data_IF_358710943198
#
_entry.id   IF_358710943198
#
_cell.length_a   1.000
_cell.length_b   1.000
_cell.length_c   1.000
_cell.angle_alpha   90.00
_cell.angle_beta   90.00
_cell.angle_gamma   90.00
#
_symmetry.space_group_name_H-M   'P 1'
#
loop_
_entity.id
_entity.type
_entity.pdbx_description
1 polymer ?
#
# COMPACT_ATOMS: atom_id res chain seq x y z
N UNK A 1 63.94 22.47 5.15
CA UNK A 1 63.28 23.49 4.09
C UNK A 1 62.64 22.38 3.54
N UNK A 2 61.17 22.75 3.28
CA UNK A 2 60.57 21.64 2.82
C UNK A 2 61.13 22.20 0.92
N UNK A 3 60.64 21.32 -0.33
CA UNK A 3 60.34 21.34 -1.40
C UNK A 3 59.41 21.78 -1.98
N UNK A 4 59.47 22.84 -2.66
CA UNK A 4 58.78 23.37 -3.34
C UNK A 4 57.52 22.58 -4.26
N UNK A 5 55.96 22.58 -4.43
CA UNK A 5 55.42 21.80 -4.81
C UNK A 5 55.17 21.90 -6.28
N UNK A 6 55.66 20.91 -6.56
CA UNK A 6 55.86 20.52 -8.56
C UNK A 6 53.97 21.34 -9.18
N UNK A 7 54.67 22.06 -9.93
CA UNK A 7 53.68 22.20 -10.91
C UNK A 7 52.81 21.53 -11.56
N UNK A 8 51.38 21.48 -10.77
CA UNK A 8 50.10 20.84 -11.64
C UNK A 8 49.45 20.05 -10.91
N UNK A 9 49.93 20.03 -9.12
CA UNK A 9 49.09 18.98 -8.58
C UNK A 9 48.50 19.89 -7.89
N UNK A 10 46.57 19.88 -7.73
CA UNK A 10 46.27 20.30 -7.10
C UNK A 10 45.69 19.55 -5.92
N UNK A 11 46.04 20.04 -4.51
CA UNK A 11 45.96 19.29 -3.06
C UNK A 11 44.68 19.37 -2.79
N UNK A 12 43.69 18.33 -3.30
CA UNK A 12 42.52 18.13 -2.85
C UNK A 12 42.37 17.54 -1.29
N UNK A 13 42.26 18.49 -0.57
CA UNK A 13 42.12 17.92 0.88
C UNK A 13 40.72 17.40 1.07
N UNK A 14 40.65 15.88 1.10
CA UNK A 14 39.58 15.01 1.44
C UNK A 14 39.03 15.32 2.96
N UNK A 15 37.93 16.25 3.01
CA UNK A 15 37.43 16.62 4.34
C UNK A 15 36.55 15.05 4.89
N UNK A 16 36.91 14.66 5.42
CA UNK A 16 36.38 13.54 5.54
C UNK A 16 34.83 13.74 6.79
N UNK A 17 33.91 13.97 5.55
CA UNK A 17 32.53 14.67 6.36
C UNK A 17 32.23 13.49 7.79
N UNK A 18 32.75 13.75 8.95
CA UNK A 18 32.08 13.37 10.62
C UNK A 18 31.14 13.45 10.53
N UNK A 19 30.31 12.36 10.28
CA UNK A 19 28.90 11.95 10.78
C UNK A 19 28.77 12.20 12.27
N UNK A 20 28.26 13.73 12.20
CA UNK A 20 27.65 14.38 12.88
C UNK A 20 26.25 13.74 13.73
N UNK A 21 26.10 12.81 14.66
CA UNK A 21 24.61 12.12 15.06
C UNK A 21 23.79 13.27 15.15
N UNK A 22 24.37 14.83 15.65
CA UNK A 22 23.75 15.87 16.33
C UNK A 22 22.53 16.25 15.00
N UNK A 23 23.27 16.32 13.81
CA UNK A 23 22.64 16.65 12.59
C UNK A 23 21.21 15.76 12.06
N UNK A 24 21.48 14.77 12.38
CA UNK A 24 20.44 14.22 12.65
C UNK A 24 19.06 13.61 13.55
N UNK A 25 19.80 13.69 14.82
CA UNK A 25 18.89 13.68 15.87
C UNK A 25 17.61 14.34 15.76
N UNK A 26 17.82 15.89 16.06
CA UNK A 26 16.82 16.67 15.85
C UNK A 26 15.71 16.73 14.39
N UNK A 27 16.56 16.36 13.31
CA UNK A 27 15.28 16.27 12.09
C UNK A 27 14.83 15.34 12.59
N UNK A 28 15.39 13.97 12.62
CA UNK A 28 14.58 12.57 13.63
C UNK A 28 13.54 12.69 14.46
N UNK A 29 13.88 13.89 15.72
CA UNK A 29 13.15 13.59 16.82
C UNK A 29 11.67 14.82 16.40
N UNK A 30 12.45 16.14 15.04
CA UNK A 30 11.07 16.61 14.28
C UNK A 30 10.24 15.45 14.09
N UNK A 31 10.82 14.76 12.80
CA UNK A 31 9.73 14.27 11.87
C UNK A 31 9.15 13.00 12.90
N UNK A 32 9.64 12.47 13.93
CA UNK A 32 8.86 11.53 14.94
C UNK A 32 7.85 12.26 15.45
N UNK A 33 7.82 13.32 16.22
CA UNK A 33 7.06 14.16 17.03
C UNK A 33 5.81 14.95 15.66
N UNK A 34 5.95 14.82 14.59
CA UNK A 34 4.99 15.33 13.71
C UNK A 34 4.05 13.84 12.91
N UNK A 35 4.76 12.77 12.89
CA UNK A 35 4.27 11.53 12.50
C UNK A 35 3.11 10.95 13.63
N UNK A 36 3.57 11.37 14.95
CA UNK A 36 3.30 11.12 16.35
C UNK A 36 1.63 12.41 16.20
N UNK A 37 1.55 13.25 16.22
CA UNK A 37 0.65 14.20 15.84
C UNK A 37 -0.47 14.02 14.60
N UNK A 38 0.23 13.80 13.60
CA UNK A 38 -0.75 13.15 12.09
C UNK A 38 -1.39 11.64 12.86
N UNK A 39 -0.59 10.76 13.61
CA UNK A 39 -1.35 9.24 13.90
C UNK A 39 -2.40 10.12 15.14
N UNK A 40 -2.12 11.23 16.18
CA UNK A 40 -2.75 11.10 17.10
C UNK A 40 -4.16 11.77 16.35
N UNK A 41 -4.09 12.73 15.72
CA UNK A 41 -5.35 12.93 14.80
C UNK A 41 -6.08 12.48 13.94
N UNK A 42 -5.40 10.93 13.49
CA UNK A 42 -6.28 10.14 12.67
C UNK A 42 -7.13 9.26 13.66
N UNK A 43 -6.37 9.17 14.66
CA UNK A 43 -7.13 8.23 16.04
C UNK A 43 -7.94 9.06 16.46
N UNK A 44 -8.10 10.05 16.59
CA UNK A 44 -9.20 11.21 17.13
C UNK A 44 -10.27 11.66 16.53
N UNK A 45 -9.89 11.29 14.93
CA UNK A 45 -11.34 11.46 13.85
C UNK A 45 -11.77 10.47 13.97
N UNK A 46 -10.98 9.40 13.61
CA UNK A 46 -11.53 7.78 13.84
C UNK A 46 -12.28 7.31 14.94
N UNK A 47 -11.96 7.71 16.27
CA UNK A 47 -12.51 7.59 17.55
C UNK A 47 -14.36 8.21 17.47
N UNK A 48 -14.07 9.68 17.06
CA UNK A 48 -15.42 10.22 16.84
C UNK A 48 -16.17 10.07 15.72
N UNK A 49 -15.52 9.64 15.12
CA UNK A 49 -16.35 8.82 13.56
C UNK A 49 -17.47 8.14 14.03
N UNK A 50 -16.26 6.75 15.16
CA UNK A 50 -16.94 5.22 15.83
C UNK A 50 -18.08 5.92 17.20
N UNK A 51 -17.48 6.45 17.55
CA UNK A 51 -18.76 6.90 18.23
C UNK A 51 -20.25 7.76 18.37
N UNK A 52 -19.88 8.39 16.75
CA UNK A 52 -21.23 9.07 16.44
C UNK A 52 -22.19 7.84 16.09
N UNK A 53 -21.15 6.84 15.64
CA UNK A 53 -22.26 5.35 15.31
C UNK A 53 -23.39 6.09 14.28
N UNK A 54 -24.30 5.24 14.08
CA UNK A 54 -25.77 4.80 13.16
C UNK A 54 -26.29 6.86 13.05
N UNK A 55 -25.58 7.54 13.87
CA UNK A 55 -25.77 9.22 13.57
C UNK A 55 -25.59 9.57 11.63
N UNK A 56 -24.58 9.28 11.80
CA UNK A 56 -23.94 9.89 9.93
C UNK A 56 -25.05 9.17 9.29
N UNK A 57 -24.84 7.53 9.33
CA UNK A 57 -25.59 6.78 8.46
C UNK A 57 -27.54 7.30 8.15
N UNK A 58 -27.88 7.47 9.26
CA UNK A 58 -29.19 8.04 9.59
C UNK A 58 -29.59 9.50 8.69
N UNK A 59 -28.59 10.42 9.11
CA UNK A 59 -28.46 11.98 8.55
C UNK A 59 -28.32 11.73 6.95
N UNK A 60 -27.30 10.56 5.87
CA UNK A 60 -27.71 10.45 5.25
C UNK A 60 -28.45 9.57 4.42
N UNK A 61 -29.37 8.79 5.13
CA UNK A 61 -30.42 8.21 4.51
C UNK A 61 -31.48 9.68 4.44
N UNK A 62 -31.60 10.29 5.30
CA UNK A 62 -32.37 11.54 5.59
C UNK A 62 -32.50 12.20 4.11
N UNK A 63 -30.76 12.45 3.99
CA UNK A 63 -30.56 13.07 2.89
C UNK A 63 -30.65 12.39 1.51
N UNK A 64 -30.69 11.51 1.53
CA UNK A 64 -30.85 10.39 0.17
C UNK A 64 -32.47 11.07 -0.67
N UNK A 65 -33.20 11.73 -0.05
CA UNK A 65 -34.68 11.58 -0.78
C UNK A 65 -35.59 11.79 0.46
N UNK A 66 -36.92 12.37 -0.09
CA UNK A 66 -38.02 12.16 0.70
C UNK A 66 -38.85 10.86 0.50
N UNK A 67 -38.83 9.60 -0.79
CA UNK A 67 -39.70 8.65 -0.68
C UNK A 67 -38.88 7.30 -0.45
N UNK A 68 -39.68 6.66 0.07
CA UNK A 68 -39.38 5.24 0.86
C UNK A 68 -38.34 4.49 0.12
N UNK A 69 -38.92 4.52 -1.25
CA UNK A 69 -37.64 3.59 -2.37
C UNK A 69 -36.31 4.64 -2.14
N UNK A 70 -36.11 5.55 -2.43
CA UNK A 70 -34.75 6.46 -2.19
C UNK A 70 -34.01 5.76 -1.06
N UNK A 71 -34.55 5.88 -0.25
CA UNK A 71 -33.95 5.91 1.66
C UNK A 71 -34.02 4.32 1.70
N UNK A 72 -34.41 3.27 1.11
CA UNK A 72 -34.20 1.83 1.09
C UNK A 72 -33.12 1.66 0.29
N UNK A 73 -32.88 2.53 -0.95
CA UNK A 73 -31.83 2.51 -1.80
C UNK A 73 -30.87 2.47 -1.45
N UNK A 74 -30.15 3.71 -0.53
CA UNK A 74 -29.39 4.35 0.19
C UNK A 74 -28.94 3.73 0.97
N UNK A 75 -30.01 3.11 1.52
CA UNK A 75 -29.52 2.28 2.93
C UNK A 75 -28.87 1.10 2.53
N UNK A 76 -29.11 0.40 1.57
CA UNK A 76 -28.81 -0.79 1.22
C UNK A 76 -27.37 -0.90 0.34
N UNK A 77 -27.00 0.54 -0.43
CA UNK A 77 -25.56 0.56 -0.84
C UNK A 77 -24.46 0.77 0.68
N UNK A 78 -25.55 1.60 1.45
CA UNK A 78 -24.23 1.78 2.25
C UNK A 78 -23.77 0.32 3.23
N UNK A 79 -24.78 -0.62 3.36
CA UNK A 79 -24.64 -1.89 3.77
C UNK A 79 -23.80 -2.60 2.81
N UNK A 80 -24.03 -2.56 1.36
CA UNK A 80 -23.24 -3.22 0.75
C UNK A 80 -21.39 -2.27 0.72
N UNK A 81 -21.05 -1.36 0.57
CA UNK A 81 -20.18 -0.72 0.54
C UNK A 81 -19.04 -1.11 2.06
N UNK A 82 -20.29 -1.26 3.51
CA UNK A 82 -19.63 -1.60 4.04
C UNK A 82 -19.03 -2.91 4.43
N UNK A 83 -20.07 -3.91 3.73
CA UNK A 83 -19.81 -5.64 3.25
C UNK A 83 -18.83 -5.56 2.50
N UNK A 84 -18.42 -5.37 1.62
CA UNK A 84 -17.30 -5.02 0.46
C UNK A 84 -15.89 -4.86 0.91
N UNK A 85 -15.59 -3.76 1.80
CA UNK A 85 -14.88 -2.79 2.33
C UNK A 85 -14.27 -4.16 3.51
N UNK A 86 -14.86 -4.54 4.45
CA UNK A 86 -14.49 -5.23 5.26
C UNK A 86 -14.27 -6.90 4.94
N UNK A 87 -14.76 -6.98 4.13
CA UNK A 87 -14.56 -8.20 3.15
C UNK A 87 -12.57 -8.09 2.67
N UNK A 88 -13.14 -7.02 2.48
CA UNK A 88 -11.69 -6.55 0.94
C UNK A 88 -10.55 -6.82 1.96
N UNK A 89 -10.67 -5.76 3.07
CA UNK A 89 -10.01 -5.34 4.49
C UNK A 89 -8.94 -6.60 4.87
N UNK A 90 -10.59 -7.77 5.44
CA UNK A 90 -10.17 -9.03 6.02
C UNK A 90 -8.93 -9.68 5.27
N UNK A 91 -9.63 -9.70 3.70
CA UNK A 91 -8.54 -10.46 2.96
C UNK A 91 -7.17 -10.51 2.81
N UNK A 92 -7.40 -8.67 2.63
CA UNK A 92 -6.12 -8.27 2.38
C UNK A 92 -4.64 -8.50 3.81
N UNK A 93 -5.44 -8.04 4.81
CA UNK A 93 -4.63 -8.31 6.07
C UNK A 93 -4.42 -9.93 5.97
N UNK A 94 -4.96 -10.50 5.69
CA UNK A 94 -4.45 -11.91 5.77
C UNK A 94 -3.59 -12.25 4.82
N UNK A 95 -3.76 -11.96 3.37
CA UNK A 95 -2.97 -12.49 2.17
C UNK A 95 -1.90 -11.81 2.32
N UNK A 96 -1.65 -10.65 2.61
CA UNK A 96 -0.72 -10.00 3.14
C UNK A 96 0.19 -10.27 4.33
N UNK A 97 -0.48 -10.98 5.44
CA UNK A 97 0.34 -11.62 6.61
C UNK A 97 1.04 -12.80 5.75
N UNK A 98 0.07 -13.59 4.98
CA UNK A 98 1.04 -15.10 4.39
C UNK A 98 2.10 -14.55 3.70
N UNK A 99 1.93 -13.25 2.56
CA UNK A 99 3.15 -13.07 1.70
C UNK A 99 4.39 -12.40 2.72
N UNK A 100 4.57 -11.56 3.62
CA UNK A 100 5.06 -11.23 4.56
C UNK A 100 5.83 -12.07 5.69
N UNK A 101 5.25 -13.56 5.79
CA UNK A 101 5.70 -14.56 6.41
C UNK A 101 6.35 -15.29 5.39
N UNK A 102 5.66 -15.72 4.27
CA UNK A 102 6.70 -16.49 3.58
C UNK A 102 8.05 -15.60 3.04
N UNK A 103 7.92 -14.56 2.46
CA UNK A 103 9.07 -13.77 2.35
C UNK A 103 10.24 -13.67 3.19
N UNK A 104 9.48 -13.69 4.39
CA UNK A 104 10.45 -13.24 5.60
C UNK A 104 11.19 -14.91 5.55
N UNK A 105 10.44 -15.95 5.32
CA UNK A 105 11.09 -17.13 6.04
C UNK A 105 12.18 -17.69 4.92
N UNK A 106 11.82 -17.53 3.56
CA UNK A 106 12.44 -17.61 2.61
C UNK A 106 13.63 -17.00 2.35
N UNK A 107 13.69 -15.86 2.73
CA UNK A 107 14.87 -15.22 2.20
C UNK A 107 15.91 -15.13 3.33
N UNK A 108 15.15 -15.79 4.67
CA UNK A 108 16.12 -16.13 5.82
C UNK A 108 16.42 -17.46 5.34
N UNK A 109 16.03 -18.07 4.47
CA UNK A 109 16.77 -19.87 4.21
C UNK A 109 17.49 -19.53 3.14
N UNK A 110 17.48 -17.98 2.57
CA UNK A 110 18.00 -18.14 1.28
C UNK A 110 19.53 -17.48 1.76
N UNK A 111 19.67 -17.31 3.22
CA UNK A 111 20.87 -15.79 3.80
C UNK A 111 20.84 -14.73 3.77
N UNK A 112 19.57 -13.96 3.50
CA UNK A 112 19.57 -12.55 3.11
C UNK A 112 19.51 -11.99 4.41
N UNK A 113 20.24 -10.86 4.25
CA UNK A 113 20.48 -10.19 5.96
C UNK A 113 19.26 -9.17 6.11
N UNK A 114 19.05 -9.30 7.21
CA UNK A 114 17.17 -8.57 7.42
C UNK A 114 16.43 -9.23 7.17
N UNK A 115 16.27 -10.25 6.83
CA UNK A 115 15.18 -11.05 6.27
C UNK A 115 13.84 -10.82 7.29
N UNK A 116 13.58 -10.17 8.45
CA UNK A 116 12.27 -9.53 8.74
C UNK A 116 12.21 -8.48 8.41
N UNK A 117 12.97 -8.03 8.44
CA UNK A 117 12.09 -5.96 7.70
C UNK A 117 11.79 -6.64 6.11
N UNK A 118 12.35 -7.34 5.71
CA UNK A 118 12.06 -7.77 3.73
C UNK A 118 10.29 -8.62 4.19
N UNK A 119 10.20 -9.10 4.74
CA UNK A 119 8.74 -9.60 5.19
C UNK A 119 7.93 -8.58 5.57
N UNK A 120 8.44 -7.45 6.56
CA UNK A 120 7.31 -6.51 7.05
C UNK A 120 7.38 -5.47 5.83
N UNK A 121 8.41 -5.56 4.90
CA UNK A 121 8.27 -4.33 3.57
C UNK A 121 7.40 -5.52 2.85
N UNK A 122 7.65 -7.01 2.48
CA UNK A 122 6.60 -7.62 1.81
C UNK A 122 5.30 -7.53 2.08
N UNK A 123 4.73 -7.64 3.14
CA UNK A 123 3.27 -7.12 4.10
C UNK A 123 2.98 -6.33 4.14
N UNK A 124 3.97 -4.37 3.66
CA UNK A 124 3.01 -3.51 4.16
C UNK A 124 3.21 -3.77 2.38
N UNK A 125 3.68 -3.48 1.13
CA UNK A 125 3.50 -3.25 0.23
C UNK A 125 2.66 -4.31 -0.89
N UNK A 126 2.53 -5.48 -0.37
CA UNK A 126 1.09 -6.44 -0.96
C UNK A 126 -0.13 -5.36 -0.83
N UNK A 127 -0.36 -4.13 0.08
CA UNK A 127 -1.93 -3.36 0.37
C UNK A 127 -1.63 -2.73 -0.97
N UNK A 128 -1.13 -2.38 -1.87
CA UNK A 128 -0.68 -2.06 -3.59
C UNK A 128 -1.18 -3.15 -4.30
N UNK A 129 -1.92 -2.50 -4.88
CA UNK A 129 -2.33 -4.02 -6.19
C UNK A 129 -1.14 -3.58 -6.74
N UNK A 130 -0.51 -4.34 -7.77
CA UNK A 130 0.74 -4.45 -8.70
C UNK A 130 1.65 -3.88 -8.35
N UNK A 131 1.59 -2.20 -7.96
CA UNK A 131 2.88 -1.79 -7.47
C UNK A 131 3.17 -2.42 -6.63
N UNK A 132 2.79 -3.07 -5.61
CA UNK A 132 3.42 -3.62 -4.33
C UNK A 132 4.61 -4.69 -5.35
N UNK A 133 4.04 -5.97 -5.67
CA UNK A 133 4.40 -7.26 -6.04
C UNK A 133 5.82 -6.67 -7.29
N UNK A 134 5.97 -5.73 -7.89
CA UNK A 134 6.51 -4.98 -9.13
C UNK A 134 8.22 -4.45 -8.09
N UNK A 135 7.24 -3.60 -6.91
CA UNK A 135 8.61 -3.28 -6.32
C UNK A 135 9.26 -3.81 -5.48
N UNK A 136 8.29 -4.97 -4.70
CA UNK A 136 8.71 -5.90 -3.81
C UNK A 136 9.58 -7.46 -4.77
N UNK A 137 9.40 -7.39 -6.01
CA UNK A 137 10.42 -8.24 -6.97
C UNK A 137 11.25 -7.38 -7.31
N UNK A 138 11.52 -6.43 -7.84
CA UNK A 138 12.72 -5.81 -8.41
C UNK A 138 13.39 -5.08 -7.32
N UNK A 139 12.84 -4.77 -6.07
CA UNK A 139 13.86 -4.32 -4.87
C UNK A 139 14.59 -5.78 -4.51
N UNK A 140 13.93 -6.93 -3.76
CA UNK A 140 14.90 -8.03 -4.00
C UNK A 140 15.37 -8.77 -4.75
N UNK A 141 15.17 -8.58 -6.40
CA UNK A 141 16.47 -8.71 -7.10
C UNK A 141 17.61 -7.97 -6.89
N UNK A 142 17.34 -6.67 -6.68
CA UNK A 142 18.34 -5.15 -6.10
C UNK A 142 19.66 -5.78 -5.55
N UNK A 143 18.72 -6.03 -4.05
CA UNK A 143 19.13 -6.26 -2.82
C UNK A 143 19.89 -7.29 -2.77
N UNK A 144 19.80 -8.87 -3.83
CA UNK A 144 20.34 -10.15 -3.97
C UNK A 144 21.97 -9.67 -4.52
N UNK A 145 21.26 -8.94 -5.78
CA UNK A 145 22.92 -8.32 -6.22
C UNK A 145 23.44 -7.56 -5.24
N UNK A 146 23.59 -6.73 -4.32
CA UNK A 146 23.87 -6.09 -3.98
C UNK A 146 24.69 -6.73 -2.56
N UNK A 147 24.10 -7.82 -2.24
CA UNK A 147 24.27 -8.25 -1.11
C UNK A 147 25.49 -9.52 -1.33
N UNK A 148 25.24 -10.14 -2.67
CA UNK A 148 25.63 -11.39 -2.92
C UNK A 148 27.07 -10.94 -4.06
N UNK A 149 26.84 -9.69 -4.63
CA UNK A 149 27.97 -9.84 -5.64
C UNK A 149 27.45 -10.60 -6.94
N UNK A 150 26.40 -11.32 -6.80
CA UNK A 150 26.26 -12.31 -8.00
C UNK A 150 24.61 -12.38 -8.86
N UNK A 151 24.66 -12.08 -10.08
CA UNK A 151 22.89 -12.19 -10.79
C UNK A 151 22.56 -13.72 -10.57
N UNK A 152 22.68 -15.06 -10.35
CA UNK A 152 22.37 -15.81 -9.80
C UNK A 152 21.56 -15.64 -8.79
N UNK A 153 22.08 -14.95 -7.53
CA UNK A 153 21.24 -14.60 -6.17
C UNK A 153 19.83 -13.38 -6.38
N UNK A 154 20.58 -12.87 -7.28
CA UNK A 154 19.73 -11.31 -8.01
C UNK A 154 18.41 -12.59 -8.43
N UNK A 155 19.00 -13.13 -9.29
CA UNK A 155 17.45 -14.02 -9.80
C UNK A 155 16.61 -14.75 -9.25
N UNK A 156 18.09 -15.66 -8.22
CA UNK A 156 17.30 -16.63 -6.84
C UNK A 156 16.05 -15.46 -6.07
N UNK A 157 16.63 -14.80 -5.41
CA UNK A 157 15.88 -13.90 -4.97
C UNK A 157 14.38 -13.17 -5.31
N UNK A 158 14.71 -12.25 -6.15
CA UNK A 158 13.67 -11.98 -7.01
C UNK A 158 12.52 -12.60 -7.47
N UNK A 159 12.91 -14.35 -7.86
CA UNK A 159 12.43 -15.55 -8.64
C UNK A 159 11.51 -15.61 -7.38
N UNK A 160 11.93 -16.13 -6.48
CA UNK A 160 11.19 -16.77 -4.79
C UNK A 160 9.99 -15.37 -4.80
N UNK A 161 10.43 -13.93 -4.96
CA UNK A 161 9.42 -13.11 -4.36
C UNK A 161 8.29 -12.82 -5.85
N UNK A 162 9.12 -13.20 -6.83
CA UNK A 162 7.89 -12.92 -7.68
C UNK A 162 7.04 -14.54 -7.72
N UNK A 163 7.70 -15.74 -7.39
CA UNK A 163 6.59 -16.52 -7.17
C UNK A 163 5.77 -16.71 -5.89
N UNK A 164 6.06 -16.20 -5.00
CA UNK A 164 5.26 -15.38 -3.66
C UNK A 164 4.14 -14.77 -4.01
N UNK A 165 4.31 -13.54 -4.58
CA UNK A 165 3.39 -12.74 -5.46
C UNK A 165 2.31 -13.65 -6.37
N UNK A 166 2.75 -14.29 -7.05
CA UNK A 166 1.90 -14.74 -8.05
C UNK A 166 1.14 -16.00 -7.87
N UNK A 167 1.57 -16.74 -6.57
CA UNK A 167 0.55 -17.56 -5.71
C UNK A 167 -0.32 -17.17 -5.29
N UNK A 168 0.16 -16.21 -4.82
CA UNK A 168 -1.10 -14.64 -3.71
C UNK A 168 -1.98 -14.43 -4.73
N UNK A 169 -1.45 -13.68 -5.42
CA UNK A 169 -2.69 -13.35 -6.53
C UNK A 169 -3.22 -14.02 -7.59
N UNK A 170 -2.94 -14.96 -8.11
CA UNK A 170 -3.47 -16.09 -9.12
C UNK A 170 -4.21 -16.91 -8.29
N UNK A 171 -4.17 -17.14 -7.14
CA UNK A 171 -4.79 -18.96 -6.64
C UNK A 171 -5.33 -18.60 -5.13
N UNK A 172 -4.63 -17.63 -4.13
CA UNK A 172 -5.00 -16.81 -2.95
C UNK A 172 -6.04 -16.18 -2.70
N UNK A 173 -5.59 -14.88 -3.51
CA UNK A 173 -6.76 -13.77 -3.37
C UNK A 173 -7.89 -14.31 -4.36
N UNK A 174 -8.01 -14.86 -5.54
CA UNK A 174 -9.33 -15.62 -6.17
C UNK A 174 -10.04 -16.69 -5.09
N UNK A 175 -9.27 -17.36 -4.08
CA UNK A 175 -9.50 -18.21 -3.57
C UNK A 175 -10.92 -17.36 -2.33
N UNK A 176 -9.70 -16.46 -1.49
CA UNK A 176 -10.18 -16.14 -0.87
C UNK A 176 -11.69 -14.72 -1.11
N UNK A 177 -11.56 -13.95 -2.19
CA UNK A 177 -12.27 -13.12 -2.43
C UNK A 177 -13.13 -13.38 -2.94
N UNK A 178 -13.83 -14.68 -3.67
CA UNK A 178 -15.04 -15.28 -4.66
C UNK A 178 -14.87 -14.86 -5.55
N UNK A 179 -16.35 -14.64 -6.16
CA UNK A 179 -16.57 -13.73 -7.18
C UNK A 179 -16.90 -12.61 -7.07
N UNK A 180 -16.97 -12.00 -5.92
CA UNK A 180 -17.98 -10.74 -5.36
C UNK A 180 -16.72 -9.54 -5.55
N UNK A 181 -15.74 -9.94 -6.46
CA UNK A 181 -15.53 -8.44 -6.40
C UNK A 181 -14.63 -8.10 -7.76
N UNK A 182 -15.36 -8.87 -8.72
CA UNK A 182 -14.63 -9.10 -10.34
C UNK A 182 -15.00 -7.51 -10.88
N UNK A 183 -13.70 -6.90 -10.70
CA UNK A 183 -13.45 -5.17 -10.81
C UNK A 183 -12.29 -5.83 -11.90
N UNK A 184 -12.45 -4.38 -13.29
CA UNK A 184 -11.54 -4.64 -14.33
C UNK A 184 -9.96 -4.40 -13.61
N UNK A 185 -8.92 -5.13 -14.54
CA UNK A 185 -7.69 -4.91 -13.74
C UNK A 185 -6.88 -3.69 -13.95
N UNK A 186 -7.51 -3.03 -15.61
CA UNK A 186 -7.13 -1.88 -15.61
C UNK A 186 -7.71 -0.29 -15.30
N UNK A 187 -9.10 -0.67 -14.63
CA UNK A 187 -9.33 0.11 -14.06
C UNK A 187 -9.08 0.35 -12.50
N UNK A 188 -8.87 -0.83 -12.12
CA UNK A 188 -7.95 -0.97 -10.87
C UNK A 188 -6.82 -0.17 -10.79
N UNK A 189 -5.62 -0.35 -11.32
CA UNK A 189 -4.60 0.13 -11.51
C UNK A 189 -4.81 1.66 -12.18
N UNK A 190 -5.02 1.67 -13.09
CA UNK A 190 -5.66 3.34 -13.32
C UNK A 190 -6.30 4.09 -12.41
N UNK A 191 -7.24 3.89 -11.34
CA UNK A 191 -7.64 4.32 -9.98
C UNK A 191 -6.59 4.45 -8.97
N UNK A 192 -6.33 3.02 -8.57
CA UNK A 192 -5.33 3.22 -7.78
C UNK A 192 -3.85 3.99 -8.04
N UNK A 193 -3.50 4.25 -9.48
CA UNK A 193 -2.47 5.46 -9.83
C UNK A 193 -3.10 6.91 -9.46
N UNK A 194 -4.51 6.97 -9.90
CA UNK A 194 -5.07 8.50 -9.70
C UNK A 194 -5.15 8.93 -8.75
N UNK A 195 -5.48 7.85 -7.34
CA UNK A 195 -5.73 8.70 -6.20
C UNK A 195 -3.42 8.31 -5.64
N UNK A 196 -3.33 7.58 -6.03
CA UNK A 196 -1.49 7.87 -5.54
C UNK A 196 -1.14 9.42 -5.86
N UNK A 197 -1.43 9.76 -6.81
CA UNK A 197 -1.10 11.24 -7.44
C UNK A 197 -1.87 11.98 -6.86
N UNK A 198 -3.09 11.78 -6.50
CA UNK A 198 -3.59 12.76 -5.86
C UNK A 198 -3.32 12.75 -4.03
N UNK A 199 -3.36 11.97 -3.26
CA UNK A 199 -2.89 11.51 -2.20
C UNK A 199 -1.66 11.32 -1.22
N UNK A 200 -0.76 10.74 -2.22
CA UNK A 200 0.86 9.97 -2.37
C UNK A 200 0.69 8.70 -1.79
N UNK A 201 0.98 8.27 -0.77
CA UNK A 201 1.33 6.60 -0.38
C UNK A 201 0.03 6.56 -0.23
N UNK A 202 -0.84 7.43 0.61
CA UNK A 202 -2.03 7.04 1.22
C UNK A 202 -2.86 6.98 0.45
N UNK A 203 -2.81 7.13 -0.90
CA UNK A 203 -3.86 7.16 -1.74
C UNK A 203 -3.73 5.49 -2.68
N UNK A 204 -2.34 5.59 -2.26
CA UNK A 204 -2.24 3.99 -3.54
C UNK A 204 -2.74 2.50 -2.03
N UNK A 205 -2.57 3.35 -0.79
CA UNK A 205 -3.24 2.24 0.26
C UNK A 205 -4.75 2.40 0.54
N UNK A 206 -5.39 3.27 -0.20
CA UNK A 206 -6.80 3.43 0.26
C UNK A 206 -7.63 3.37 -1.12
N UNK A 207 -6.67 3.40 -2.26
CA UNK A 207 -7.30 3.40 -3.62
C UNK A 207 -8.37 2.56 -3.81
N UNK A 208 -7.49 1.42 -3.55
CA UNK A 208 -8.96 -0.01 -4.11
C UNK A 208 -10.32 -0.08 -2.97
N UNK A 209 -9.99 -0.16 -1.47
CA UNK A 209 -11.52 0.43 -0.76
C UNK A 209 -12.21 1.90 -1.40
N UNK A 210 -11.68 3.03 -1.74
CA UNK A 210 -12.29 4.02 -2.46
C UNK A 210 -12.57 3.28 -3.73
N UNK A 211 -12.45 2.83 -5.18
CA UNK A 211 -12.85 2.04 -6.20
C UNK A 211 -13.97 1.26 -5.34
N UNK A 212 -13.71 0.22 -4.54
CA UNK A 212 -14.85 -0.67 -3.76
C UNK A 212 -16.36 0.05 -3.50
N UNK A 213 -16.01 0.83 -2.91
CA UNK A 213 -16.97 2.25 -2.56
C UNK A 213 -17.85 2.80 -4.13
N UNK A 214 -16.94 3.29 -5.03
CA UNK A 214 -17.82 4.22 -6.13
C UNK A 214 -18.04 3.20 -6.66
N UNK A 215 -17.59 2.04 -7.09
CA UNK A 215 -18.34 0.96 -7.98
C UNK A 215 -19.75 0.50 -7.13
N UNK A 216 -19.81 0.31 -5.66
CA UNK A 216 -21.02 -0.25 -5.33
C UNK A 216 -21.84 0.62 -5.09
N UNK A 217 -21.78 1.95 -5.20
CA UNK A 217 -22.29 3.92 -5.72
C UNK A 217 -22.73 3.17 -7.20
N UNK A 218 -22.08 3.28 -8.22
CA UNK A 218 -22.48 3.52 -9.57
C UNK A 218 -23.64 2.10 -9.99
N UNK A 219 -22.87 0.99 -9.24
CA UNK A 219 -24.04 -0.37 -9.75
C UNK A 219 -25.71 0.07 -9.24
N UNK A 220 -25.54 1.14 -8.25
CA UNK A 220 -26.88 1.35 -7.84
C UNK A 220 -27.12 2.32 -8.64
N UNK A 221 -26.79 3.56 -8.65
CA UNK A 221 -27.15 4.42 -9.29
C UNK A 221 -27.51 4.27 -11.20
N UNK A 222 -28.81 4.87 -11.19
CA UNK A 222 -29.29 4.01 -12.97
C UNK A 222 -28.11 5.64 -14.19
N UNK A 223 -28.58 6.43 -13.63
CA UNK A 223 -27.44 7.34 -13.98
C UNK A 223 -26.03 7.10 -14.53
N UNK A 224 -25.17 6.41 -13.22
CA UNK A 224 -23.91 6.25 -13.25
C UNK A 224 -23.59 4.50 -13.35
N UNK A 225 -24.65 4.03 -14.08
CA UNK A 225 -24.40 1.91 -14.23
C UNK A 225 -23.88 2.29 -15.91
N UNK A 226 -23.05 2.95 -16.54
CA UNK A 226 -22.22 3.00 -17.37
C UNK A 226 -20.75 2.97 -16.75
N UNK A 227 -20.67 3.84 -15.61
CA UNK A 227 -19.49 3.97 -14.69
C UNK A 227 -19.10 2.54 -14.29
N UNK A 228 -20.05 2.10 -14.03
CA UNK A 228 -20.49 0.65 -13.05
C UNK A 228 -19.99 -0.35 -13.95
N UNK A 229 -20.31 0.00 -14.96
CA UNK A 229 -19.76 -1.26 -16.32
C UNK A 229 -17.92 -1.21 -16.64
N UNK A 230 -18.21 0.08 -16.90
CA UNK A 230 -16.42 0.10 -17.04
C UNK A 230 -15.72 -0.30 -15.71
N UNK A 231 -15.95 -0.02 -14.56
CA UNK A 231 -15.35 -0.28 -13.69
C UNK A 231 -15.12 -1.65 -13.31
N UNK A 232 -16.61 -2.85 -14.18
CA UNK A 232 -16.98 -4.07 -13.68
C UNK A 232 -16.14 -5.08 -14.80
N UNK A 233 -15.92 -5.79 -14.80
CA UNK A 233 -15.76 -7.27 -15.83
C UNK A 233 -16.60 -6.99 -16.85
#
# INVERSE_FOLDING_TARGET
MCPPPARGVTKVQIEKSRFNVKDYLWPGALGLAAAAGQTAVVVFVAFFLLASGDTFRRKMVRIAGPTFGQKKLTLQALDEIDAQIQRYLGVQVFTSTLVGVATWLAFWWLGVDSAAVWGAVAFALNFIPYLGSIVLTGGSALLGFVQFGSFEMALAIGGVALVINSVEGYLLTPWLSGKASAMNPVAVFVGVLAWGWLWGLWGLFLGMPILLGTKAVCDRVDELKAVGELLGE
#
